data_IF_768522566469
#
_entry.id   IF_768522566469
#
_cell.length_a   1.000
_cell.length_b   1.000
_cell.length_c   1.000
_cell.angle_alpha   90.00
_cell.angle_beta   90.00
_cell.angle_gamma   90.00
#
_symmetry.space_group_name_H-M   'P 1'
#
loop_
_entity.id
_entity.type
_entity.pdbx_description
1 polymer ?
#
# COMPACT_ATOMS: atom_id res chain seq x y z
N UNK A 1 -19.96 -11.75 -1.57
CA UNK A 1 -18.40 -11.67 -1.69
C UNK A 1 -18.14 -13.24 -1.93
N UNK A 2 -17.62 -13.59 -2.51
CA UNK A 2 -16.59 -15.06 -3.08
C UNK A 2 -15.00 -14.71 -1.83
N UNK A 3 -14.73 -16.30 -1.73
CA UNK A 3 -13.27 -16.53 -1.09
C UNK A 3 -12.64 -15.10 -1.84
N UNK A 4 -12.24 -15.57 -3.33
CA UNK A 4 -11.35 -15.27 -3.84
C UNK A 4 -11.42 -13.41 -3.66
N UNK A 5 -12.46 -12.86 -4.24
CA UNK A 5 -12.97 -11.53 -4.54
C UNK A 5 -12.61 -10.90 -2.92
N UNK A 6 -12.98 -11.71 -1.67
CA UNK A 6 -12.51 -11.01 -0.24
C UNK A 6 -10.82 -10.94 -0.12
N UNK A 7 -10.59 -11.96 -0.50
CA UNK A 7 -8.73 -12.06 -0.57
C UNK A 7 -7.86 -11.06 -1.29
N UNK A 8 -8.37 -10.87 -2.60
CA UNK A 8 -8.21 -9.51 -3.58
C UNK A 8 -8.68 -8.07 -2.76
N UNK A 9 -9.50 -8.42 -2.56
CA UNK A 9 -10.05 -7.07 -1.55
C UNK A 9 -9.08 -6.60 -0.30
N UNK A 10 -8.83 -7.98 0.47
CA UNK A 10 -8.01 -7.85 1.19
C UNK A 10 -6.37 -7.78 0.88
N UNK A 11 -5.55 -8.05 0.22
CA UNK A 11 -4.96 -7.59 -0.19
C UNK A 11 -4.60 -5.88 -0.67
N UNK A 12 -5.77 -5.77 -1.71
CA UNK A 12 -5.67 -4.12 -2.00
C UNK A 12 -5.89 -3.33 -0.81
N UNK A 13 -6.86 -3.14 0.39
CA UNK A 13 -6.64 -2.52 1.55
C UNK A 13 -5.34 -2.54 2.02
N UNK A 14 -4.77 -3.57 2.32
CA UNK A 14 -3.24 -3.94 3.09
C UNK A 14 -2.14 -2.95 1.97
N UNK A 15 -2.36 -2.97 1.12
CA UNK A 15 -1.26 -2.43 0.15
C UNK A 15 -1.70 -0.81 0.57
N UNK A 16 -2.99 -0.20 0.08
CA UNK A 16 -2.88 1.29 0.59
C UNK A 16 -2.66 1.90 1.96
N UNK A 17 -3.22 0.37 2.63
CA UNK A 17 -2.86 1.22 4.46
C UNK A 17 -1.66 0.77 4.89
N UNK A 18 -0.92 -0.19 4.30
CA UNK A 18 0.59 -1.14 4.52
C UNK A 18 0.08 -1.52 6.00
N UNK A 19 -0.87 -1.16 6.67
CA UNK A 19 -0.60 -1.94 8.42
C UNK A 19 -2.55 -2.20 8.27
N UNK A 20 -3.02 -2.55 9.02
CA UNK A 20 -4.05 -3.03 10.02
C UNK A 20 -4.20 -4.07 10.62
N UNK A 21 -5.49 -4.24 11.92
CA UNK A 21 -5.48 -5.16 12.42
C UNK A 21 -6.25 -6.29 12.22
N UNK A 22 -6.36 -7.30 12.95
CA UNK A 22 -7.29 -8.68 12.16
C UNK A 22 -8.71 -7.93 12.65
N UNK A 23 -9.13 -7.43 13.95
CA UNK A 23 -9.78 -6.96 14.19
C UNK A 23 -10.86 -5.79 13.54
N UNK A 24 -10.10 -4.84 13.27
CA UNK A 24 -10.90 -4.04 12.23
C UNK A 24 -10.77 -4.36 10.90
N UNK A 25 -10.18 -5.15 10.28
CA UNK A 25 -9.80 -6.38 8.91
C UNK A 25 -11.24 -7.18 8.81
N UNK A 26 -11.54 -7.54 10.15
CA UNK A 26 -12.78 -8.13 10.02
C UNK A 26 -13.94 -7.82 10.49
N UNK A 27 -13.62 -6.52 10.99
CA UNK A 27 -15.14 -5.62 11.17
C UNK A 27 -15.49 -5.14 9.65
N UNK A 28 -14.60 -4.58 8.96
CA UNK A 28 -14.84 -4.16 7.90
C UNK A 28 -15.17 -4.97 6.89
N UNK A 29 -14.83 -6.07 6.20
CA UNK A 29 -15.32 -7.08 6.14
C UNK A 29 -16.68 -7.62 6.30
N UNK A 30 -17.05 -7.41 7.70
CA UNK A 30 -18.04 -8.31 7.94
C UNK A 30 -18.07 -10.04 7.94
N UNK A 31 -16.98 -10.55 8.78
CA UNK A 31 -16.34 -11.77 8.85
C UNK A 31 -16.22 -11.75 10.36
N UNK A 32 -15.38 -13.15 10.58
CA UNK A 32 -14.90 -13.29 12.35
C UNK A 32 -13.26 -13.50 11.98
N UNK A 33 -12.44 -12.83 12.80
CA UNK A 33 -11.29 -12.71 12.87
C UNK A 33 -10.39 -14.43 12.16
N UNK A 34 -11.52 -15.49 12.16
CA UNK A 34 -10.43 -16.35 11.84
C UNK A 34 -10.42 -16.90 10.39
N UNK A 35 -11.74 -15.97 9.84
CA UNK A 35 -11.79 -16.19 8.36
C UNK A 35 -11.05 -15.27 7.71
N UNK A 36 -10.62 -14.18 8.40
CA UNK A 36 -9.31 -13.02 8.09
C UNK A 36 -7.97 -13.40 8.44
N UNK A 37 -8.07 -14.77 9.21
CA UNK A 37 -6.08 -15.30 9.55
C UNK A 37 -6.32 -16.03 8.23
N UNK A 38 -7.32 -16.92 7.61
CA UNK A 38 -6.95 -17.88 6.96
C UNK A 38 -6.97 -16.90 5.60
N UNK A 39 -7.57 -16.14 5.26
CA UNK A 39 -7.33 -15.12 4.22
C UNK A 39 -5.71 -14.64 4.16
N UNK A 40 -5.69 -14.31 5.24
CA UNK A 40 -3.95 -13.93 5.00
C UNK A 40 -2.82 -14.58 5.44
N UNK A 41 -3.15 -15.56 5.64
CA UNK A 41 -2.16 -16.87 5.56
C UNK A 41 -2.38 -17.19 4.28
N UNK A 42 -3.22 -17.45 3.55
CA UNK A 42 -3.48 -17.93 1.58
C UNK A 42 -2.35 -16.59 0.99
N UNK A 43 -2.64 -15.33 1.12
CA UNK A 43 -1.75 -14.22 0.66
C UNK A 43 -0.84 -14.39 0.75
N UNK A 44 0.03 -14.46 2.38
CA UNK A 44 1.44 -14.78 2.81
C UNK A 44 2.60 -15.69 1.37
N UNK A 45 1.28 -16.82 1.38
CA UNK A 45 2.03 -17.88 0.21
C UNK A 45 2.45 -17.19 -1.05
N UNK A 46 2.27 -15.85 -1.82
CA UNK A 46 2.00 -15.88 -2.94
C UNK A 46 2.75 -13.97 -3.00
N UNK A 47 2.23 -13.42 -1.35
CA UNK A 47 2.78 -11.81 -1.37
C UNK A 47 3.48 -11.58 -0.64
N UNK A 48 4.46 -10.97 -0.48
CA UNK A 48 5.24 -10.03 0.57
C UNK A 48 4.37 -9.61 1.83
N UNK A 49 3.57 -10.51 2.63
CA UNK A 49 2.71 -9.87 3.79
C UNK A 49 3.42 -10.57 4.64
N UNK A 50 3.49 -9.75 5.90
CA UNK A 50 3.73 -10.40 7.26
C UNK A 50 3.04 -10.17 8.53
N UNK A 51 2.99 -11.10 9.58
CA UNK A 51 1.90 -10.93 10.79
C UNK A 51 2.76 -10.69 11.71
N UNK A 52 2.39 -9.80 12.66
CA UNK A 52 3.24 -9.96 13.81
C UNK A 52 2.14 -9.96 14.84
N UNK A 53 2.23 -10.91 16.25
CA UNK A 53 1.77 -11.51 17.42
C UNK A 53 2.06 -10.16 18.58
N UNK A 54 1.06 -9.86 18.70
CA UNK A 54 0.92 -8.77 20.13
C UNK A 54 -0.03 -7.95 20.62
N UNK A 55 -0.25 -7.80 21.55
CA UNK A 55 -1.87 -7.06 21.98
C UNK A 55 -1.90 -6.17 21.72
N UNK A 56 -0.78 -5.25 21.71
CA UNK A 56 -1.18 -3.82 21.10
C UNK A 56 -0.20 -3.13 19.88
N UNK A 57 0.39 -4.20 19.39
CA UNK A 57 0.96 -3.98 17.89
C UNK A 57 1.14 -4.85 17.15
N UNK A 58 0.16 -5.55 17.45
CA UNK A 58 0.09 -7.33 16.74
C UNK A 58 -0.78 -7.16 15.28
N UNK A 59 -0.51 -7.35 14.13
CA UNK A 59 -1.86 -7.31 13.24
C UNK A 59 -0.54 -7.59 11.56
N UNK A 60 -1.16 -7.05 10.87
CA UNK A 60 -0.59 -7.94 8.81
C UNK A 60 0.23 -6.69 8.50
N UNK A 61 1.20 -6.79 8.21
CA UNK A 61 1.77 -5.80 7.50
C UNK A 61 1.84 -5.99 6.07
N UNK A 62 2.43 -5.29 5.46
CA UNK A 62 2.53 -5.31 3.70
C UNK A 62 4.41 -5.03 3.62
N UNK A 63 4.76 -5.00 2.88
CA UNK A 63 6.28 -5.18 3.53
C UNK A 63 6.58 -3.81 2.13
N UNK A 64 7.77 -2.87 3.04
CA UNK A 64 7.47 -1.51 2.33
C UNK A 64 8.18 -1.70 0.79
N UNK A 65 8.85 -2.49 0.13
CA UNK A 65 8.97 -2.62 -1.23
C UNK A 65 7.69 -2.51 -2.41
N UNK A 66 7.30 -3.01 -1.29
CA UNK A 66 5.72 -3.95 -2.12
C UNK A 66 4.75 -2.86 -2.83
N UNK A 67 4.65 -2.73 -4.16
CA UNK A 67 3.27 -1.79 -4.48
C UNK A 67 3.33 -2.06 -5.58
N UNK A 68 2.24 -3.15 -5.78
CA UNK A 68 1.30 -4.11 -7.12
C UNK A 68 0.32 -2.91 -7.85
N UNK A 69 0.33 -1.68 -7.30
CA UNK A 69 -0.19 -0.59 -8.54
C UNK A 69 0.68 0.31 -8.09
N UNK A 70 1.72 0.63 -8.98
CA UNK A 70 2.47 1.30 -9.11
C UNK A 70 2.21 2.91 -9.65
N UNK A 71 1.30 3.72 -8.68
CA UNK A 71 0.73 5.20 -9.39
C UNK A 71 2.06 6.23 -9.68
N UNK A 72 1.76 6.41 -10.85
CA UNK A 72 2.29 6.93 -11.89
C UNK A 72 1.62 8.48 -11.55
N UNK A 73 2.21 9.86 -12.33
CA UNK A 73 2.17 10.89 -12.58
C UNK A 73 2.00 10.30 -13.85
N UNK A 74 0.90 11.21 -14.60
CA UNK A 74 0.51 11.84 -15.56
C UNK A 74 1.47 12.91 -16.39
N UNK A 75 0.92 13.12 -17.69
CA UNK A 75 1.84 14.17 -18.57
C UNK A 75 1.41 15.29 -17.73
N UNK A 76 0.19 15.85 -17.26
CA UNK A 76 0.39 17.23 -17.22
C UNK A 76 0.70 17.58 -15.50
N UNK A 77 0.88 16.47 -15.19
CA UNK A 77 1.09 16.77 -13.08
C UNK A 77 2.77 16.78 -13.30
N UNK A 78 3.27 15.52 -14.45
CA UNK A 78 4.94 15.92 -14.87
C UNK A 78 5.47 17.47 -15.28
N UNK A 79 4.17 17.70 -16.58
CA UNK A 79 4.31 19.19 -17.39
C UNK A 79 4.56 20.17 -15.77
N UNK A 80 3.92 20.32 -14.80
CA UNK A 80 3.51 21.42 -14.29
C UNK A 80 4.68 21.03 -13.06
N UNK A 81 4.85 20.04 -12.69
CA UNK A 81 6.25 19.75 -11.60
C UNK A 81 7.81 20.40 -12.58
N UNK A 82 7.53 19.81 -13.60
CA UNK A 82 8.93 20.48 -14.35
C UNK A 82 9.07 22.19 -14.29
N UNK A 83 8.18 22.45 -14.84
CA UNK A 83 7.81 23.92 -14.65
C UNK A 83 8.03 24.62 -13.68
N UNK A 84 7.49 24.34 -12.43
CA UNK A 84 8.31 24.91 -10.72
C UNK A 84 9.40 24.57 -10.88
N UNK A 85 10.09 22.89 -10.95
CA UNK A 85 11.41 22.80 -10.55
C UNK A 85 12.09 23.88 -11.47
N UNK A 86 11.93 25.28 -12.77
CA UNK A 86 12.73 25.81 -12.71
C UNK A 86 12.82 26.77 -11.99
N UNK A 87 12.20 27.63 -11.10
CA UNK A 87 12.20 28.12 -9.97
C UNK A 87 12.22 28.17 -9.05
N UNK A 88 13.35 26.55 -8.57
CA UNK A 88 13.41 26.14 -7.01
C UNK A 88 15.03 25.81 -7.52
N UNK A 89 15.58 25.87 -6.00
CA UNK A 89 16.78 25.66 -6.03
C UNK A 89 17.62 24.91 -4.78
N UNK A 90 18.78 24.28 -4.87
CA UNK A 90 18.77 23.43 -3.50
C UNK A 90 17.92 22.31 -3.07
N UNK A 91 18.03 22.16 -2.03
CA UNK A 91 17.04 21.06 -2.10
C UNK A 91 15.86 20.84 -1.86
N UNK A 92 15.16 21.86 -2.31
CA UNK A 92 13.43 21.89 -2.97
C UNK A 92 13.70 21.37 -4.15
N UNK A 93 14.86 22.20 -4.98
CA UNK A 93 14.75 21.01 -6.86
C UNK A 93 15.36 19.83 -6.85
N UNK A 94 16.42 19.46 -5.39
CA UNK A 94 16.48 18.15 -5.38
C UNK A 94 15.43 17.09 -4.91
N UNK A 95 14.31 17.44 -4.15
CA UNK A 95 13.82 16.79 -3.72
C UNK A 95 12.24 16.95 -5.12
N UNK A 96 12.18 18.07 -5.45
CA UNK A 96 10.97 17.43 -6.80
C UNK A 96 11.42 16.81 -7.85
N UNK A 97 13.01 16.93 -7.76
CA UNK A 97 13.56 15.74 -9.39
C UNK A 97 13.44 14.70 -8.90
N UNK A 98 13.34 14.42 -7.59
CA UNK A 98 12.97 12.72 -6.89
C UNK A 98 11.74 12.58 -7.24
N UNK A 99 10.66 13.41 -7.00
CA UNK A 99 9.34 12.75 -6.95
C UNK A 99 9.03 12.46 -8.68
N UNK A 100 9.66 13.61 -9.02
CA UNK A 100 9.40 13.22 -10.48
C UNK A 100 10.06 12.17 -11.62
N UNK A 101 11.57 11.66 -10.90
CA UNK A 101 12.09 10.46 -11.35
C UNK A 101 11.53 9.39 -10.53
N UNK A 102 11.03 9.02 -9.33
CA UNK A 102 10.43 8.02 -9.07
C UNK A 102 9.13 7.73 -9.30
N UNK A 103 8.28 8.89 -9.82
CA UNK A 103 6.74 8.70 -9.80
C UNK A 103 6.18 8.83 -11.59
N UNK A 104 7.75 9.31 -12.78
CA UNK A 104 7.24 9.54 -13.74
C UNK A 104 7.00 7.83 -14.43
N UNK A 105 6.12 7.31 -15.54
CA UNK A 105 6.25 6.37 -16.18
C UNK A 105 7.47 5.86 -17.21
#
# INVERSE_FOLDING_TARGET
>A
MSQTERRLNLLHVLCLRRHDTYDNLAHEFNVCKRTIRYDVAALMCEFPVETVCGRYGGGVWVRDDYFPYRKTLNAKQIALLTRLSTQLVGDDLATISSIIFQLAP
#
